data_IF_396669425407
#
_entry.id   IF_396669425407
#
_cell.length_a   1.000
_cell.length_b   1.000
_cell.length_c   1.000
_cell.angle_alpha   90.00
_cell.angle_beta   90.00
_cell.angle_gamma   90.00
#
_symmetry.space_group_name_H-M   'P 1'
#
loop_
_entity.id
_entity.type
_entity.pdbx_description
1 polymer ?
#
# COMPACT_ATOMS: atom_id res chain seq x y z
N UNK A 1 11.81 2.24 -13.16
CA UNK A 1 11.45 2.88 -11.84
C UNK A 1 11.83 4.23 -11.67
N UNK A 2 13.37 4.03 -12.08
CA UNK A 2 13.43 5.91 -11.93
C UNK A 2 13.42 6.57 -12.73
N UNK A 3 12.87 6.52 -13.95
CA UNK A 3 12.73 7.15 -15.48
C UNK A 3 13.84 7.64 -15.74
N UNK A 4 14.84 6.92 -16.09
CA UNK A 4 16.20 6.99 -16.57
C UNK A 4 15.98 6.93 -17.99
N UNK A 5 16.32 7.57 -18.87
CA UNK A 5 15.75 6.91 -20.45
C UNK A 5 17.17 6.77 -20.64
N UNK A 6 18.06 7.69 -20.69
CA UNK A 6 19.76 7.36 -21.18
C UNK A 6 20.69 6.21 -20.35
N UNK A 7 21.67 5.70 -20.98
CA UNK A 7 22.35 4.86 -19.94
C UNK A 7 23.25 6.66 -19.50
N UNK A 8 23.61 6.97 -18.26
CA UNK A 8 24.29 7.77 -17.79
C UNK A 8 24.98 7.05 -16.61
N UNK A 9 26.35 7.77 -16.08
CA UNK A 9 26.91 7.91 -15.05
C UNK A 9 26.09 9.11 -13.78
N UNK A 10 26.51 9.02 -12.91
CA UNK A 10 25.90 9.99 -12.11
C UNK A 10 24.38 9.86 -11.89
N UNK A 11 23.48 9.16 -11.92
CA UNK A 11 22.29 9.26 -12.77
C UNK A 11 21.52 10.20 -11.61
N UNK A 12 20.82 11.14 -11.77
CA UNK A 12 19.96 11.83 -10.61
C UNK A 12 18.85 10.60 -10.13
N UNK A 13 18.64 10.90 -8.44
CA UNK A 13 17.08 10.56 -8.21
C UNK A 13 16.23 11.41 -8.70
N UNK A 14 15.18 10.76 -9.55
CA UNK A 14 14.75 12.04 -9.65
C UNK A 14 13.12 11.58 -8.22
N UNK A 15 12.87 13.07 -8.34
CA UNK A 15 12.07 13.25 -6.74
C UNK A 15 10.98 13.25 -7.56
N UNK A 16 10.80 14.38 -8.58
CA UNK A 16 9.48 14.13 -9.42
C UNK A 16 10.29 14.32 -11.16
N UNK A 17 9.20 13.98 -11.81
CA UNK A 17 9.06 13.35 -13.59
C UNK A 17 7.71 13.56 -13.97
N UNK A 18 7.69 14.13 -15.15
CA UNK A 18 7.13 13.81 -16.24
C UNK A 18 7.56 12.90 -17.11
N UNK A 19 7.30 11.15 -17.20
CA UNK A 19 7.62 10.53 -18.18
C UNK A 19 6.70 10.59 -19.41
N UNK A 20 7.23 10.76 -20.45
CA UNK A 20 6.96 10.55 -21.47
C UNK A 20 7.46 9.13 -22.68
N UNK A 21 6.31 8.14 -22.68
CA UNK A 21 7.08 6.69 -23.65
C UNK A 21 6.84 7.06 -24.73
N UNK A 22 6.00 8.06 -25.47
CA UNK A 22 6.16 8.31 -27.04
C UNK A 22 7.24 8.63 -27.46
N UNK A 23 7.74 10.02 -26.65
CA UNK A 23 8.83 10.36 -26.53
C UNK A 23 10.31 9.77 -25.56
N UNK A 24 10.07 8.74 -25.31
CA UNK A 24 11.42 8.38 -24.91
C UNK A 24 12.12 9.53 -23.56
N UNK A 25 11.53 9.77 -23.41
CA UNK A 25 11.68 10.89 -22.62
C UNK A 25 11.55 11.50 -21.49
N UNK A 26 11.41 12.78 -20.52
CA UNK A 26 10.88 13.08 -19.70
C UNK A 26 10.64 15.00 -19.89
N UNK A 27 9.43 14.98 -20.27
CA UNK A 27 9.17 16.23 -20.15
C UNK A 27 9.59 17.72 -19.31
N UNK A 28 9.29 17.14 -17.81
CA UNK A 28 10.21 17.78 -16.78
C UNK A 28 10.98 16.91 -16.16
N UNK A 29 11.59 17.08 -15.16
CA UNK A 29 12.28 16.28 -14.29
C UNK A 29 12.91 17.02 -13.28
N UNK A 30 12.87 16.78 -11.92
CA UNK A 30 13.47 17.29 -10.87
C UNK A 30 13.95 16.33 -10.06
N UNK A 31 15.02 16.27 -10.13
CA UNK A 31 15.81 15.30 -9.20
C UNK A 31 17.48 15.85 -8.12
N UNK A 32 18.01 14.97 -7.37
CA UNK A 32 19.15 14.91 -6.81
C UNK A 32 20.08 14.49 -7.65
N UNK A 33 21.00 15.32 -8.03
CA UNK A 33 22.60 14.76 -8.86
C UNK A 33 23.00 13.81 -8.33
N UNK A 34 23.02 12.29 -8.58
CA UNK A 34 24.30 11.73 -8.06
C UNK A 34 23.64 10.50 -7.04
N UNK A 35 22.56 10.92 -6.98
CA UNK A 35 22.17 10.25 -5.37
C UNK A 35 21.47 8.56 -5.70
N UNK A 36 20.92 8.39 -7.32
CA UNK A 36 20.17 6.98 -8.22
C UNK A 36 21.22 6.32 -8.39
N UNK A 37 22.73 6.80 -9.04
CA UNK A 37 23.70 6.22 -8.96
C UNK A 37 24.46 5.58 -7.64
N UNK A 38 24.27 6.43 -6.26
CA UNK A 38 24.53 6.16 -5.21
C UNK A 38 23.94 4.98 -4.66
N UNK A 39 22.75 4.99 -4.73
CA UNK A 39 21.86 4.12 -4.29
C UNK A 39 21.73 2.54 -4.82
N UNK A 40 22.09 2.78 -6.31
CA UNK A 40 21.54 1.43 -7.11
C UNK A 40 23.05 0.92 -7.45
N UNK A 41 23.95 1.49 -7.68
CA UNK A 41 25.08 1.12 -7.70
C UNK A 41 26.23 1.06 -6.37
N UNK A 42 25.93 1.41 -5.67
CA UNK A 42 26.67 2.05 -4.08
C UNK A 42 28.30 3.00 -4.44
N UNK A 43 28.26 3.37 -5.66
CA UNK A 43 29.07 4.01 -5.91
C UNK A 43 28.80 5.48 -7.28
N UNK A 44 28.97 6.47 -6.87
CA UNK A 44 28.44 7.88 -7.44
C UNK A 44 28.75 8.20 -8.74
N UNK A 45 29.68 7.37 -9.32
CA UNK A 45 30.05 7.19 -10.74
C UNK A 45 29.47 5.69 -11.30
N UNK A 46 28.80 4.46 -10.64
CA UNK A 46 28.39 3.79 -11.34
C UNK A 46 26.94 4.07 -12.48
N UNK A 47 27.15 3.35 -13.36
CA UNK A 47 26.86 3.60 -14.61
C UNK A 47 25.33 2.21 -14.63
N UNK A 48 24.28 3.48 -14.58
CA UNK A 48 22.72 2.68 -14.72
C UNK A 48 22.04 3.00 -16.00
N UNK A 49 21.66 1.40 -16.34
CA UNK A 49 21.03 0.92 -18.20
C UNK A 49 20.02 1.61 -18.39
N UNK A 50 19.53 2.72 -19.26
CA UNK A 50 18.64 3.34 -19.53
C UNK A 50 17.26 2.60 -19.86
N UNK A 51 16.41 2.91 -19.35
CA UNK A 51 15.38 1.97 -20.32
C UNK A 51 15.16 2.05 -21.98
N UNK A 52 15.66 2.88 -22.42
CA UNK A 52 15.87 3.18 -23.76
C UNK A 52 16.98 2.04 -24.47
N UNK A 53 17.76 1.40 -23.82
CA UNK A 53 18.27 0.07 -24.53
C UNK A 53 17.50 -1.04 -24.43
N UNK A 54 16.25 -1.11 -24.04
CA UNK A 54 15.23 -2.19 -24.50
C UNK A 54 14.37 -1.75 -25.78
N UNK A 55 14.10 -2.66 -26.04
CA UNK A 55 12.66 -2.09 -27.50
C UNK A 55 11.66 -1.73 -26.78
N UNK A 56 11.09 -0.96 -27.38
CA UNK A 56 9.65 0.29 -26.75
C UNK A 56 8.47 -1.12 -27.06
N UNK A 57 8.27 -2.20 -27.20
CA UNK A 57 7.56 -3.25 -26.73
C UNK A 57 7.48 -4.27 -26.08
N UNK A 58 8.83 -4.26 -25.16
CA UNK A 58 9.02 -4.52 -24.16
C UNK A 58 9.24 -3.98 -22.89
N UNK A 59 9.08 -2.40 -22.78
CA UNK A 59 9.01 -1.59 -22.00
C UNK A 59 7.61 -1.38 -20.93
N UNK A 60 8.01 -1.50 -19.95
CA UNK A 60 6.87 -1.73 -18.84
C UNK A 60 6.13 0.07 -19.03
N UNK A 61 4.55 -0.02 -18.81
CA UNK A 61 4.24 1.50 -18.24
C UNK A 61 4.71 2.11 -17.69
N UNK A 62 5.61 3.30 -18.02
CA UNK A 62 7.17 3.69 -17.25
C UNK A 62 6.02 4.78 -16.23
N UNK A 63 5.37 5.27 -17.07
CA UNK A 63 4.37 6.51 -15.77
C UNK A 63 4.21 5.37 -14.41
N UNK A 64 3.42 4.43 -14.63
CA UNK A 64 2.48 3.80 -13.57
C UNK A 64 3.82 3.46 -12.58
N UNK A 65 4.57 2.81 -13.23
CA UNK A 65 5.49 2.21 -12.08
C UNK A 65 6.23 3.31 -11.57
N UNK A 66 6.58 4.72 -12.53
CA UNK A 66 7.56 5.98 -11.46
C UNK A 66 6.82 6.33 -10.57
N UNK A 67 5.25 6.75 -10.81
CA UNK A 67 4.26 7.17 -9.61
C UNK A 67 3.91 6.72 -8.20
N UNK A 68 3.91 4.92 -8.84
CA UNK A 68 3.93 3.91 -7.69
C UNK A 68 4.99 3.79 -6.49
N UNK A 69 5.99 3.62 -7.60
CA UNK A 69 7.20 3.77 -6.43
C UNK A 69 7.32 5.21 -5.70
N UNK A 70 7.49 6.65 -6.39
CA UNK A 70 6.99 7.44 -5.08
C UNK A 70 6.35 7.51 -4.54
N UNK A 71 5.15 6.95 -4.59
CA UNK A 71 3.68 7.01 -3.71
C UNK A 71 4.47 5.77 -2.54
N UNK A 72 5.15 4.65 -2.91
CA UNK A 72 5.54 3.86 -1.96
C UNK A 72 6.11 4.16 -1.14
N UNK A 73 7.81 4.69 -1.66
CA UNK A 73 8.97 5.56 -0.74
C UNK A 73 8.63 6.78 -0.21
N UNK A 74 7.30 7.38 -0.47
CA UNK A 74 7.03 8.91 -0.11
C UNK A 74 6.07 7.97 1.38
N UNK A 75 5.37 7.20 1.62
CA UNK A 75 4.43 6.75 2.49
C UNK A 75 5.60 6.01 3.47
N UNK A 76 6.30 5.29 2.75
CA UNK A 76 7.38 4.46 3.99
C UNK A 76 8.41 5.44 4.78
N UNK A 77 8.64 6.87 3.92
CA UNK A 77 9.65 7.76 5.03
C UNK A 77 8.44 8.39 5.89
N UNK A 78 7.18 8.78 5.28
CA UNK A 78 6.32 9.35 6.26
C UNK A 78 5.97 8.54 7.08
N UNK A 79 5.85 7.56 7.14
CA UNK A 79 5.52 6.29 8.24
C UNK A 79 6.77 6.68 9.80
N UNK A 80 7.95 6.20 8.81
CA UNK A 80 9.44 6.76 9.73
C UNK A 80 9.42 7.67 10.74
N UNK A 81 9.16 8.90 9.74
CA UNK A 81 8.73 10.27 10.41
C UNK A 81 8.01 10.12 11.56
N UNK A 82 6.39 9.85 11.03
CA UNK A 82 5.90 10.01 12.25
C UNK A 82 6.00 9.30 13.95
N UNK A 83 6.45 7.82 13.59
CA UNK A 83 6.51 7.19 14.50
C UNK A 83 8.12 7.80 14.84
N UNK A 84 9.06 8.19 14.31
CA UNK A 84 10.29 9.32 15.33
C UNK A 84 9.75 10.25 15.85
N UNK A 85 8.20 10.90 15.25
CA UNK A 85 7.68 12.14 15.71
C UNK A 85 7.23 12.10 17.07
N UNK A 86 6.22 10.57 17.27
CA UNK A 86 5.86 9.84 17.99
C UNK A 86 6.68 9.53 19.19
N UNK A 87 7.64 8.79 19.44
CA UNK A 87 8.89 8.87 19.79
C UNK A 87 9.25 9.73 20.61
N UNK A 88 9.88 11.21 20.35
CA UNK A 88 9.91 12.22 20.81
C UNK A 88 8.68 12.89 21.43
N UNK A 89 7.50 12.95 21.12
CA UNK A 89 6.52 13.22 21.92
C UNK A 89 6.44 12.69 22.97
N UNK A 90 6.49 11.33 23.15
CA UNK A 90 6.14 9.98 24.41
C UNK A 90 7.17 10.43 25.20
N UNK A 91 8.73 11.17 25.14
CA UNK A 91 9.48 11.47 25.91
C UNK A 91 9.59 12.57 26.74
N UNK A 92 8.60 13.50 25.84
CA UNK A 92 8.26 14.89 26.44
C UNK A 92 6.85 14.92 27.66
N UNK A 93 6.43 13.62 27.44
CA UNK A 93 4.88 13.28 28.25
C UNK A 93 3.65 13.87 27.47
N UNK A 94 3.61 14.64 26.06
CA UNK A 94 2.94 15.47 25.22
C UNK A 94 2.08 14.55 24.17
N UNK A 95 2.39 13.23 24.08
CA UNK A 95 1.46 12.16 23.09
C UNK A 95 0.15 12.70 23.05
N UNK A 96 -0.45 12.90 24.32
CA UNK A 96 -1.92 12.44 24.30
C UNK A 96 -2.64 13.82 24.15
N UNK A 97 -1.57 14.85 24.39
CA UNK A 97 -2.04 16.35 24.46
C UNK A 97 -2.29 16.86 23.02
N UNK A 98 -1.68 16.71 22.38
CA UNK A 98 -1.75 17.15 20.87
C UNK A 98 -2.30 16.50 19.90
N UNK A 99 -3.71 16.84 19.60
CA UNK A 99 -4.61 16.62 18.56
C UNK A 99 -4.48 16.18 17.02
N UNK A 100 -3.30 17.04 16.79
CA UNK A 100 -3.60 17.04 15.49
C UNK A 100 -2.21 16.20 15.49
N UNK A 101 -1.18 15.48 16.32
CA UNK A 101 -0.84 14.08 15.89
C UNK A 101 -1.58 13.06 16.22
N UNK A 102 -2.45 12.80 17.05
CA UNK A 102 -3.36 11.78 17.28
C UNK A 102 -4.35 11.47 15.35
N UNK A 103 -5.10 12.91 15.63
CA UNK A 103 -5.61 12.87 13.61
C UNK A 103 -4.84 12.49 12.62
N UNK A 104 -2.81 12.61 12.79
CA UNK A 104 -2.49 11.99 11.60
C UNK A 104 -2.05 10.36 12.34
N UNK A 105 -1.76 10.15 13.60
CA UNK A 105 -1.66 8.78 13.54
C UNK A 105 -3.06 7.90 12.69
N UNK A 106 -4.26 8.28 13.40
CA UNK A 106 -5.46 7.64 12.53
C UNK A 106 -5.16 7.84 10.95
N UNK A 107 -5.13 8.68 10.24
CA UNK A 107 -4.84 8.49 9.56
C UNK A 107 -3.59 7.97 8.93
N UNK A 108 -2.41 7.26 9.24
CA UNK A 108 -1.80 6.84 9.08
C UNK A 108 -1.64 5.14 9.41
N UNK A 109 -2.69 4.55 10.00
CA UNK A 109 -3.07 3.39 10.38
C UNK A 109 -3.39 2.79 8.74
N UNK A 110 -3.64 3.95 7.83
CA UNK A 110 -4.59 3.35 6.52
C UNK A 110 -3.10 3.00 5.58
N UNK A 111 -2.41 4.37 5.59
CA UNK A 111 -0.78 4.40 4.54
C UNK A 111 -0.01 2.74 4.65
N UNK A 112 -0.10 2.07 5.30
CA UNK A 112 0.50 0.70 4.99
C UNK A 112 0.73 -0.12 4.33
N UNK A 113 -1.63 -0.06 4.27
CA UNK A 113 -1.76 -0.70 3.41
C UNK A 113 -1.64 -0.01 1.69
N UNK A 114 -2.08 1.01 1.78
CA UNK A 114 -0.98 1.93 0.36
C UNK A 114 0.22 1.92 0.11
N UNK A 115 0.98 1.90 0.87
CA UNK A 115 2.14 1.73 0.86
C UNK A 115 2.22 0.58 0.17
N UNK A 116 1.86 -0.66 0.44
CA UNK A 116 2.00 -2.18 -0.34
C UNK A 116 0.93 -2.20 -1.50
N UNK A 117 0.46 -1.48 -1.59
CA UNK A 117 -0.52 -1.75 -2.65
C UNK A 117 0.34 -1.29 -4.08
N UNK A 118 0.80 0.50 -3.97
CA UNK A 118 1.75 0.97 -4.23
C UNK A 118 2.84 0.04 -4.52
N UNK A 119 3.94 -0.70 -3.58
CA UNK A 119 4.92 -1.81 -3.98
C UNK A 119 4.71 -2.80 -4.82
N UNK A 120 3.01 -3.47 -4.87
CA UNK A 120 2.81 -4.16 -5.79
C UNK A 120 2.54 -3.98 -7.25
N UNK A 121 2.22 -2.60 -7.43
CA UNK A 121 2.06 -2.36 -8.78
C UNK A 121 3.42 -2.16 -8.82
N UNK A 122 4.62 -1.39 -8.37
CA UNK A 122 5.47 -1.26 -8.79
C UNK A 122 6.17 -2.72 -9.61
N UNK A 123 6.29 -3.55 -8.85
CA UNK A 123 6.62 -5.22 -8.89
C UNK A 123 6.02 -5.73 -10.15
N UNK A 124 4.34 -5.51 -9.99
CA UNK A 124 3.68 -6.02 -10.87
C UNK A 124 3.60 -5.30 -12.22
N UNK A 125 3.34 -4.18 -12.46
CA UNK A 125 3.48 -3.39 -13.84
C UNK A 125 5.18 -3.34 -14.19
N UNK A 126 5.81 -3.24 -13.24
CA UNK A 126 7.38 -3.13 -13.54
C UNK A 126 7.64 -4.37 -14.47
N UNK A 127 7.27 -5.80 -14.71
CA UNK A 127 7.59 -6.63 -15.26
C UNK A 127 6.90 -6.82 -16.38
N UNK A 128 5.65 -5.92 -16.39
CA UNK A 128 5.48 -6.13 -18.05
C UNK A 128 5.86 -6.09 -18.96
N UNK A 129 6.19 -6.58 -20.19
CA UNK A 129 4.95 -7.26 -20.70
C UNK A 129 5.20 -9.04 -20.16
N UNK A 130 6.75 -9.24 -19.36
CA UNK A 130 7.24 -10.43 -18.90
C UNK A 130 6.00 -11.54 -18.05
N UNK A 131 5.54 -12.23 -18.14
CA UNK A 131 5.14 -13.02 -16.89
C UNK A 131 6.04 -13.74 -16.44
N UNK A 132 6.95 -14.27 -17.51
CA UNK A 132 8.54 -15.04 -16.83
C UNK A 132 9.51 -14.61 -17.93
N UNK A 133 10.34 -14.13 -16.92
CA UNK A 133 11.30 -13.03 -18.46
C UNK A 133 12.38 -14.33 -19.01
N UNK A 134 12.20 -14.04 -20.56
CA UNK A 134 12.82 -14.15 -21.21
C UNK A 134 12.06 -15.65 -21.68
N UNK A 135 10.76 -16.09 -21.23
CA UNK A 135 10.49 -17.41 -21.73
C UNK A 135 9.30 -17.40 -22.05
N UNK A 136 7.87 -16.32 -21.27
CA UNK A 136 6.66 -16.23 -21.76
C UNK A 136 6.43 -14.84 -21.09
N UNK A 137 5.29 -14.04 -22.54
CA UNK A 137 4.28 -13.19 -21.64
C UNK A 137 3.30 -13.10 -22.27
N UNK A 138 3.08 -12.30 -21.24
CA UNK A 138 1.33 -12.14 -20.82
C UNK A 138 0.57 -12.07 -21.83
N UNK A 139 0.31 -12.12 -22.59
CA UNK A 139 0.16 -12.28 -24.29
C UNK A 139 -0.21 -13.82 -24.33
N UNK A 140 0.99 -14.32 -23.89
CA UNK A 140 0.53 -15.82 -24.25
C UNK A 140 0.18 -16.58 -23.09
N UNK A 141 0.08 -16.20 -22.24
CA UNK A 141 -0.72 -16.85 -20.92
C UNK A 141 -1.94 -16.73 -21.14
N UNK A 142 -2.75 -15.99 -21.97
CA UNK A 142 -4.24 -16.04 -21.83
C UNK A 142 -4.54 -17.17 -22.47
N UNK A 143 -5.87 -17.77 -21.89
CA UNK A 143 -6.37 -19.31 -22.16
C UNK A 143 -6.99 -18.81 -23.76
N UNK A 144 -6.87 -19.99 -24.98
CA UNK A 144 -7.58 -19.70 -26.15
C UNK A 144 -8.85 -19.55 -26.28
N UNK A 145 -9.57 -20.53 -25.45
CA UNK A 145 -11.06 -20.71 -25.46
C UNK A 145 -11.91 -19.63 -24.15
N UNK A 146 -11.03 -18.86 -23.62
CA UNK A 146 -11.89 -17.30 -22.77
C UNK A 146 -12.67 -16.61 -24.11
N UNK A 147 -14.13 -16.84 -24.04
CA UNK A 147 -14.18 -15.49 -24.47
C UNK A 147 -14.09 -14.31 -23.63
N UNK A 148 -14.24 -13.00 -24.18
CA UNK A 148 -14.50 -11.85 -23.31
C UNK A 148 -15.41 -12.02 -22.92
N UNK A 149 -16.59 -11.97 -23.09
CA UNK A 149 -18.24 -12.25 -22.15
C UNK A 149 -17.93 -12.79 -20.88
N UNK A 150 -17.23 -14.27 -21.12
CA UNK A 150 -16.87 -15.01 -19.81
C UNK A 150 -15.84 -14.25 -18.84
N UNK A 151 -14.66 -13.52 -19.62
CA UNK A 151 -13.96 -13.38 -18.41
C UNK A 151 -14.47 -12.22 -17.22
N UNK A 152 -15.37 -11.36 -18.35
CA UNK A 152 -16.30 -10.18 -17.61
C UNK A 152 -17.39 -10.45 -16.82
N UNK A 153 -17.85 -11.50 -17.00
CA UNK A 153 -19.18 -12.21 -16.09
C UNK A 153 -18.52 -12.90 -14.90
N UNK A 154 -17.05 -13.53 -15.03
CA UNK A 154 -16.57 -14.25 -13.60
C UNK A 154 -16.05 -12.77 -12.85
N UNK A 155 -15.15 -12.20 -13.51
CA UNK A 155 -14.37 -11.01 -13.34
C UNK A 155 -15.47 -10.39 -11.83
N UNK A 156 -16.90 -9.84 -12.69
CA UNK A 156 -17.41 -9.08 -11.95
C UNK A 156 -18.18 -9.36 -10.69
N UNK A 157 -18.19 -11.42 -11.07
CA UNK A 157 -18.92 -12.26 -9.75
C UNK A 157 -17.90 -12.38 -8.98
N UNK A 158 -16.41 -12.25 -9.22
CA UNK A 158 -15.37 -12.06 -8.17
C UNK A 158 -15.14 -10.85 -7.75
N UNK A 159 -15.41 -9.74 -8.43
CA UNK A 159 -15.35 -8.63 -7.61
C UNK A 159 -16.53 -8.00 -6.58
N UNK A 160 -17.98 -8.63 -6.77
CA UNK A 160 -19.58 -9.18 -6.47
C UNK A 160 -19.29 -9.68 -4.49
N UNK A 161 -18.54 -11.19 -5.09
CA UNK A 161 -18.05 -11.66 -3.82
C UNK A 161 -16.92 -11.18 -3.12
N UNK A 162 -16.01 -10.84 -3.32
CA UNK A 162 -15.41 -10.06 -2.54
C UNK A 162 -15.18 -8.54 -1.71
N UNK A 163 -16.29 -7.96 -2.68
CA UNK A 163 -16.69 -6.44 -1.88
C UNK A 163 -17.67 -7.17 -0.79
N UNK A 164 -18.42 -8.38 -0.91
CA UNK A 164 -19.07 -8.80 0.31
C UNK A 164 -18.44 -9.11 1.26
N UNK A 165 -17.53 -9.99 1.46
CA UNK A 165 -17.03 -10.40 2.45
C UNK A 165 -16.11 -9.39 2.76
N UNK A 166 -15.23 -8.23 2.25
CA UNK A 166 -14.44 -6.98 2.15
C UNK A 166 -15.84 -6.16 3.22
N UNK A 167 -16.92 -6.21 3.32
CA UNK A 167 -18.03 -5.41 3.45
C UNK A 167 -18.31 -5.63 4.99
N UNK A 168 -18.56 -7.25 5.14
CA UNK A 168 -18.98 -7.87 6.26
C UNK A 168 -17.86 -7.74 7.21
N UNK A 169 -16.04 -8.21 6.77
CA UNK A 169 -15.55 -8.15 7.44
C UNK A 169 -14.94 -6.57 7.90
N UNK A 170 -15.10 -5.44 7.27
CA UNK A 170 -15.19 -3.84 7.73
C UNK A 170 -16.22 -3.82 8.91
N UNK A 171 -17.20 -4.11 8.42
CA UNK A 171 -18.51 -4.17 9.62
C UNK A 171 -17.83 -4.71 10.74
N UNK A 172 -17.85 -6.05 10.52
CA UNK A 172 -17.47 -6.44 11.62
C UNK A 172 -16.15 -6.15 12.91
N UNK A 173 -15.08 -5.30 12.61
CA UNK A 173 -13.61 -4.80 12.59
C UNK A 173 -14.62 -3.83 13.28
N UNK A 174 -15.25 -2.81 12.72
CA UNK A 174 -15.81 -1.30 12.79
C UNK A 174 -16.60 -1.76 13.93
N UNK A 175 -17.47 -2.82 14.32
CA UNK A 175 -18.58 -2.96 15.47
C UNK A 175 -17.50 -3.54 17.07
N UNK A 176 -16.14 -4.21 16.23
CA UNK A 176 -15.58 -4.80 17.62
C UNK A 176 -14.41 -3.79 18.29
N UNK A 177 -14.21 -2.90 17.31
CA UNK A 177 -13.27 -1.40 17.55
C UNK A 177 -14.35 -0.78 18.26
N UNK A 178 -15.71 -0.47 17.96
CA UNK A 178 -15.97 0.28 18.81
C UNK A 178 -16.63 -0.08 20.29
N UNK A 179 -17.14 -1.65 20.29
CA UNK A 179 -17.32 -2.03 21.55
C UNK A 179 -16.25 -2.17 22.52
N UNK A 180 -15.13 -2.58 22.33
CA UNK A 180 -13.82 -2.47 22.89
C UNK A 180 -13.70 -1.09 23.46
N UNK A 181 -14.11 -0.33 23.04
CA UNK A 181 -13.87 1.06 23.41
C UNK A 181 -14.83 1.60 24.80
N UNK A 182 -16.15 1.03 24.67
CA UNK A 182 -17.23 1.27 25.38
C UNK A 182 -15.92 0.85 26.92
N UNK A 183 -16.23 1.52 28.15
CA UNK A 183 -15.82 2.03 29.61
C UNK A 183 -16.51 0.64 30.00
N UNK A 184 -16.10 -0.56 30.56
CA UNK A 184 -16.75 -1.58 31.48
C UNK A 184 -17.83 -1.29 32.02
N UNK A 185 -18.80 -0.65 31.99
CA UNK A 185 -19.79 -0.23 33.37
C UNK A 185 -20.06 -1.28 34.21
N UNK A 186 -19.75 -2.33 34.08
CA UNK A 186 -19.92 -3.37 35.09
C UNK A 186 -18.17 -3.64 35.30
N UNK A 187 -18.37 -4.41 36.53
CA UNK A 187 -17.60 -4.67 37.31
C UNK A 187 -17.72 -6.16 36.82
N UNK A 188 -16.34 -6.62 36.09
CA UNK A 188 -16.73 -7.96 35.51
C UNK A 188 -15.65 -8.66 36.52
N UNK A 189 -16.76 -9.35 37.42
CA UNK A 189 -15.43 -10.21 37.90
C UNK A 189 -14.45 -10.55 37.59
N UNK A 190 -12.83 -11.04 37.58
CA UNK A 190 -12.04 -11.41 37.33
C UNK A 190 -11.88 -13.11 37.02
N UNK A 191 -12.86 -13.48 36.16
CA UNK A 191 -12.48 -14.62 35.35
C UNK A 191 -11.82 -14.56 34.11
N UNK A 192 -10.17 -14.35 34.31
CA UNK A 192 -9.13 -14.70 33.51
C UNK A 192 -9.73 -15.54 32.49
N UNK A 193 -9.74 -14.60 31.00
CA UNK A 193 -9.83 -14.86 29.67
C UNK A 193 -8.22 -15.48 29.29
N UNK A 194 -8.24 -16.89 29.41
CA UNK A 194 -6.96 -17.60 29.25
C UNK A 194 -6.76 -17.93 27.74
N UNK A 195 -5.90 -17.65 27.30
CA UNK A 195 -6.01 -17.73 25.28
C UNK A 195 -5.90 -19.36 25.03
N UNK A 196 -5.93 -20.43 26.12
CA UNK A 196 -6.42 -21.72 25.44
C UNK A 196 -7.99 -22.00 25.36
N UNK A 197 -8.56 -21.20 25.03
CA UNK A 197 -9.91 -21.30 24.80
C UNK A 197 -10.67 -20.66 23.52
N UNK A 198 -10.31 -21.01 22.77
CA UNK A 198 -10.89 -20.58 21.29
C UNK A 198 -12.62 -20.33 21.02
N UNK A 199 -13.31 -20.66 21.98
CA UNK A 199 -14.46 -20.34 22.73
C UNK A 199 -14.99 -19.05 23.34
N UNK A 200 -13.95 -18.73 24.10
CA UNK A 200 -14.62 -17.47 25.38
C UNK A 200 -14.73 -16.64 24.86
N UNK A 201 -14.43 -16.15 23.96
CA UNK A 201 -14.97 -14.93 22.83
C UNK A 201 -16.36 -14.52 22.79
N UNK A 202 -17.18 -15.92 22.80
CA UNK A 202 -18.98 -16.17 22.17
C UNK A 202 -19.94 -15.09 22.81
N UNK A 203 -19.64 -14.76 24.37
CA UNK A 203 -20.48 -13.68 24.92
C UNK A 203 -20.70 -12.46 24.70
N UNK A 204 -20.43 -12.03 23.46
CA UNK A 204 -21.02 -10.99 22.97
C UNK A 204 -22.41 -10.50 22.32
N UNK A 205 -23.11 -9.77 22.95
CA UNK A 205 -24.64 -10.16 22.83
C UNK A 205 -24.97 -9.53 21.11
N UNK A 206 -25.33 -10.47 20.58
CA UNK A 206 -26.14 -9.88 19.27
C UNK A 206 -26.96 -8.54 19.24
N UNK A 207 -27.39 -8.03 20.14
CA UNK A 207 -27.97 -7.01 20.54
C UNK A 207 -27.60 -5.82 20.87
N UNK A 208 -28.05 -5.10 20.48
CA UNK A 208 -27.76 -3.29 20.83
C UNK A 208 -27.98 -2.74 22.08
N UNK A 209 -27.61 -2.61 23.59
CA UNK A 209 -27.92 -2.31 24.44
C UNK A 209 -28.51 -1.07 24.69
N UNK A 210 -28.17 0.02 23.28
CA UNK A 210 -29.05 1.09 23.04
C UNK A 210 -30.57 1.34 23.13
N UNK A 211 -31.75 0.04 22.54
CA UNK A 211 -32.76 -0.59 22.53
C UNK A 211 -33.65 -0.76 23.39
N UNK A 212 -33.27 -0.78 24.72
CA UNK A 212 -33.65 -1.34 25.72
C UNK A 212 -34.77 0.07 26.74
N UNK A 213 -36.07 -0.43 26.52
CA UNK A 213 -37.03 0.91 27.43
C UNK A 213 -37.05 0.36 28.41
N UNK A 214 -36.68 1.04 29.77
CA UNK A 214 -36.97 1.10 30.84
C UNK A 214 -36.14 0.59 31.84
N UNK A 215 -35.44 0.77 32.38
CA UNK A 215 -35.37 0.61 34.09
C UNK A 215 -35.15 1.06 35.03
N UNK A 216 -36.28 2.18 35.36
CA UNK A 216 -35.87 3.24 36.70
C UNK A 216 -35.60 2.67 37.52
#
# INVERSE_FOLDING_TARGET
>A
MEGNWETQSHTPLLLFAWPDQDAQGNLVEFGIPGLASLILTHHVGGEVPGISEVPPSEQPPVWMVFWSFRLMVALGVAMIGVALAGLWLRVKGRLYDQRGFLQLMRVMSVSPFLAVLAGWFVTEIGRAPWLVYGVMDQAEALTPSLSGWMALTTLVGYIAVYAIVFWAGFYYLTRVVRQGMLPDLEPHDDEVERPARPLSAAHVPFEDASNQPGRS
#
